data_IF_498197226238
#
_entry.id   IF_498197226238
#
_cell.length_a   1.000
_cell.length_b   1.000
_cell.length_c   1.000
_cell.angle_alpha   90.00
_cell.angle_beta   90.00
_cell.angle_gamma   90.00
#
_symmetry.space_group_name_H-M   'P 1'
#
loop_
_entity.id
_entity.type
_entity.pdbx_description
1 polymer ?
#
# COMPACT_ATOMS: atom_id res chain seq x y z
N UNK A 1 -11.26 2.08 14.86
CA UNK A 1 -10.56 0.78 14.97
C UNK A 1 -11.13 -0.20 16.40
N UNK A 2 -10.78 -1.61 15.89
CA UNK A 2 -10.82 -2.82 16.85
C UNK A 2 -10.13 -3.52 16.57
N UNK A 3 -9.05 -3.52 17.85
CA UNK A 3 -8.01 -4.74 17.29
C UNK A 3 -8.08 -5.79 18.20
N UNK A 4 -7.14 -7.55 17.41
CA UNK A 4 -7.08 -8.66 17.57
C UNK A 4 -5.37 -8.23 17.62
N UNK A 5 -4.97 -9.61 18.03
CA UNK A 5 -3.79 -9.89 17.48
C UNK A 5 -3.77 -11.65 17.42
N UNK A 6 -2.74 -12.01 16.21
CA UNK A 6 -2.38 -13.02 16.20
C UNK A 6 -2.07 -13.84 17.36
N UNK A 7 -2.88 -15.49 17.88
CA UNK A 7 -2.54 -15.83 19.26
C UNK A 7 -1.06 -16.28 19.01
N UNK A 8 -0.04 -16.82 17.24
CA UNK A 8 1.01 -17.00 17.33
C UNK A 8 2.20 -15.82 17.44
N UNK A 9 1.83 -15.31 16.54
CA UNK A 9 2.88 -13.95 16.39
C UNK A 9 2.53 -12.48 16.63
N UNK A 10 1.40 -12.44 17.24
CA UNK A 10 1.24 -11.14 17.67
C UNK A 10 0.96 -9.87 17.22
N UNK A 11 0.86 -10.35 15.38
CA UNK A 11 0.66 -9.88 14.22
C UNK A 11 -0.84 -9.17 14.52
N UNK A 12 -1.24 -7.34 14.73
CA UNK A 12 -2.34 -6.99 14.83
C UNK A 12 -2.97 -6.64 13.90
N UNK A 13 -4.26 -7.00 14.01
CA UNK A 13 -5.35 -6.73 13.23
C UNK A 13 -6.36 -5.81 13.58
N UNK A 14 -6.54 -5.00 12.52
CA UNK A 14 -8.02 -3.79 12.24
C UNK A 14 -9.36 -5.21 12.33
N UNK A 15 -10.13 -5.06 13.08
CA UNK A 15 -10.91 -6.20 13.02
C UNK A 15 -12.97 -5.38 13.08
N UNK A 16 -12.49 -4.64 12.82
CA UNK A 16 -13.73 -3.42 12.64
C UNK A 16 -14.98 -4.00 12.03
N UNK A 17 -14.59 -4.26 10.56
CA UNK A 17 -15.58 -4.87 9.32
C UNK A 17 -15.51 -6.35 9.41
N UNK A 18 -15.17 -6.84 10.58
CA UNK A 18 -14.99 -8.69 10.19
C UNK A 18 -15.21 -9.26 11.28
N UNK A 19 -16.13 -8.38 12.72
CA UNK A 19 -16.09 -8.72 14.19
C UNK A 19 -16.97 -10.26 13.75
N UNK A 20 -16.70 -11.55 14.51
CA UNK A 20 -17.01 -12.65 14.95
C UNK A 20 -16.91 -13.32 13.29
N UNK A 21 -16.18 -12.82 12.44
CA UNK A 21 -15.23 -13.80 11.55
C UNK A 21 -14.56 -14.38 11.54
N UNK A 22 -13.78 -15.68 10.72
CA UNK A 22 -12.26 -16.14 11.06
C UNK A 22 -11.59 -15.07 10.48
N UNK A 23 -10.35 -14.72 10.47
CA UNK A 23 -9.03 -14.62 10.53
C UNK A 23 -7.85 -15.44 10.37
N UNK A 24 -7.38 -14.91 9.40
CA UNK A 24 -6.42 -16.17 9.14
C UNK A 24 -4.98 -14.90 8.55
N UNK A 25 -4.16 -14.76 10.10
CA UNK A 25 -2.82 -14.67 9.67
C UNK A 25 -2.02 -15.31 8.43
N UNK A 26 -1.39 -14.12 8.04
CA UNK A 26 0.05 -15.01 6.73
C UNK A 26 1.02 -15.84 7.72
N UNK A 27 0.96 -15.83 8.76
CA UNK A 27 2.06 -17.05 9.57
C UNK A 27 1.02 -18.09 10.27
N UNK A 28 0.49 -18.40 9.30
CA UNK A 28 -0.36 -19.62 9.41
C UNK A 28 -1.42 -19.74 10.22
N UNK A 29 -1.78 -18.88 11.57
CA UNK A 29 -2.83 -19.00 12.50
C UNK A 29 -4.03 -18.82 11.89
N UNK A 30 -5.26 -19.27 12.66
CA UNK A 30 -6.40 -19.12 12.46
C UNK A 30 -7.24 -18.62 13.82
N UNK A 31 -7.69 -17.58 13.84
CA UNK A 31 -8.28 -17.11 15.08
C UNK A 31 -10.01 -16.11 15.24
N UNK A 32 -10.70 -16.26 15.93
CA UNK A 32 -11.86 -15.21 15.65
C UNK A 32 -11.37 -13.78 15.48
N UNK A 33 -12.01 -13.47 14.80
CA UNK A 33 -11.83 -11.19 14.70
C UNK A 33 -13.30 -10.85 16.22
N UNK A 34 -12.15 -10.88 17.45
CA UNK A 34 -12.69 -10.96 18.41
C UNK A 34 -11.80 -9.38 19.49
N UNK A 35 -12.51 -8.64 19.31
CA UNK A 35 -11.91 -7.72 20.34
C UNK A 35 -11.81 -7.75 21.70
N UNK A 36 -11.01 -7.27 22.29
CA UNK A 36 -10.41 -7.91 23.98
C UNK A 36 -11.96 -6.97 24.49
N UNK A 37 -12.05 -7.58 25.71
CA UNK A 37 -13.19 -6.27 26.54
C UNK A 37 -11.82 -5.44 27.20
N UNK A 38 -12.06 -4.28 27.30
CA UNK A 38 -11.11 -3.12 28.28
C UNK A 38 -10.83 -3.62 29.52
N UNK A 39 -9.55 -3.21 30.13
CA UNK A 39 -9.27 -3.07 31.11
C UNK A 39 -8.34 -1.49 31.56
N UNK A 40 -8.35 -1.33 33.03
CA UNK A 40 -8.08 0.08 33.10
C UNK A 40 -6.14 -0.05 32.87
N UNK A 41 -5.66 1.21 32.50
CA UNK A 41 -4.34 1.10 32.50
C UNK A 41 -3.65 1.47 33.76
N UNK A 42 -2.54 0.75 33.70
CA UNK A 42 -2.28 0.84 35.19
C UNK A 42 -0.93 1.30 35.20
N UNK A 43 -0.16 1.73 34.25
CA UNK A 43 1.22 2.83 33.68
C UNK A 43 0.54 3.37 32.99
N UNK A 44 0.92 5.32 33.10
CA UNK A 44 1.05 6.01 32.12
C UNK A 44 2.35 6.16 31.17
N UNK A 45 1.98 6.09 29.79
CA UNK A 45 2.70 6.14 28.51
C UNK A 45 2.43 6.99 27.56
N UNK A 46 3.80 7.87 27.05
CA UNK A 46 3.26 8.61 26.09
C UNK A 46 2.19 7.72 24.86
N UNK A 47 1.17 8.51 24.69
CA UNK A 47 0.43 7.31 23.31
C UNK A 47 1.19 7.80 21.97
N UNK A 48 2.04 8.52 21.76
CA UNK A 48 2.55 8.72 20.81
C UNK A 48 3.97 8.62 20.46
N UNK A 49 4.71 7.85 21.45
CA UNK A 49 6.17 7.85 21.64
C UNK A 49 6.23 6.07 22.38
N UNK A 50 5.34 5.69 23.16
CA UNK A 50 5.38 4.35 24.34
C UNK A 50 6.26 5.21 25.45
N UNK A 51 7.28 6.32 25.19
CA UNK A 51 7.99 6.56 26.61
C UNK A 51 7.38 6.50 27.72
N UNK A 52 7.86 6.10 28.64
CA UNK A 52 7.12 6.55 30.27
C UNK A 52 7.35 8.03 30.62
N UNK A 53 5.87 8.53 30.97
CA UNK A 53 5.46 9.57 31.67
C UNK A 53 5.63 9.44 33.14
N UNK A 54 5.83 11.03 33.58
CA UNK A 54 6.17 10.96 35.07
C UNK A 54 4.51 11.19 35.30
N UNK A 55 4.25 11.58 36.96
CA UNK A 55 2.70 11.31 37.20
C UNK A 55 2.19 12.93 36.95
N UNK A 56 3.03 14.14 37.07
CA UNK A 56 2.73 15.06 36.74
C UNK A 56 3.02 15.82 35.66
N UNK A 57 3.38 14.93 34.61
CA UNK A 57 4.31 15.39 33.15
C UNK A 57 2.67 15.90 31.91
N UNK A 58 2.85 16.72 31.62
CA UNK A 58 2.08 17.37 30.96
C UNK A 58 2.63 17.24 29.01
N UNK A 59 3.43 17.31 28.85
CA UNK A 59 4.20 17.52 27.70
C UNK A 59 5.38 16.19 27.78
N UNK A 60 5.43 15.30 27.04
CA UNK A 60 5.97 14.48 26.99
C UNK A 60 7.72 14.50 26.41
N UNK A 61 8.72 14.83 27.59
CA UNK A 61 10.02 14.85 27.12
C UNK A 61 11.00 13.96 26.55
N UNK A 62 10.31 13.36 25.63
CA UNK A 62 11.22 12.46 24.97
C UNK A 62 10.67 13.18 23.56
N UNK A 63 9.07 12.77 22.90
CA UNK A 63 8.80 13.08 21.47
C UNK A 63 8.12 14.66 21.68
N UNK A 64 7.58 15.28 22.55
CA UNK A 64 6.97 16.40 22.74
C UNK A 64 5.88 16.48 22.59
N UNK A 65 4.84 15.29 22.43
CA UNK A 65 3.27 14.77 22.67
C UNK A 65 2.88 16.12 23.96
N UNK A 66 2.02 16.29 23.32
CA UNK A 66 0.53 16.25 24.79
C UNK A 66 0.45 14.78 25.45
N UNK A 67 0.17 15.09 26.93
CA UNK A 67 0.02 13.55 27.82
C UNK A 67 -1.42 14.02 27.64
N UNK A 68 -2.34 12.43 27.27
CA UNK A 68 -3.43 12.61 27.57
C UNK A 68 -3.82 11.24 28.96
N UNK A 69 -4.20 11.41 30.18
CA UNK A 69 -3.95 10.65 30.55
C UNK A 69 -5.50 10.13 31.11
N UNK A 70 -6.29 10.81 30.87
CA UNK A 70 -8.25 10.42 30.87
C UNK A 70 -7.97 10.23 29.37
N UNK A 71 -8.48 9.64 28.52
CA UNK A 71 -8.77 9.50 27.53
C UNK A 71 -10.33 9.36 27.59
N UNK A 72 -10.92 9.93 26.46
CA UNK A 72 -12.31 9.27 26.51
C UNK A 72 -11.85 7.99 25.76
N UNK A 73 -13.06 7.48 26.02
CA UNK A 73 -13.13 5.48 25.95
C UNK A 73 -13.28 5.38 24.63
N UNK A 74 -12.69 6.44 23.69
CA UNK A 74 -13.23 6.03 22.16
C UNK A 74 -12.14 5.68 21.28
N UNK A 75 -10.80 5.55 21.55
CA UNK A 75 -9.62 4.94 21.38
C UNK A 75 -9.55 3.20 21.25
N UNK A 76 -8.62 2.95 20.90
CA UNK A 76 -8.26 1.14 20.45
C UNK A 76 -8.12 0.91 22.25
N UNK A 77 -8.62 -0.78 22.14
CA UNK A 77 -8.26 -1.81 23.16
C UNK A 77 -7.06 -2.02 23.01
N UNK A 78 -6.05 -2.36 23.62
CA UNK A 78 -4.63 -3.11 23.19
C UNK A 78 -4.97 -4.66 23.15
N UNK A 79 -4.58 -4.92 22.06
CA UNK A 79 -4.58 -6.85 21.89
C UNK A 79 -3.62 -7.55 23.08
N UNK A 80 -2.70 -6.80 23.19
CA UNK A 80 -1.99 -7.65 24.08
C UNK A 80 -1.88 -7.20 25.76
N UNK A 81 -2.25 -6.10 25.99
CA UNK A 81 -2.72 -6.09 27.59
C UNK A 81 -4.15 -5.53 27.36
N UNK A 82 -4.94 -5.53 27.16
CA UNK A 82 -6.31 -5.19 26.69
C UNK A 82 -6.80 -3.85 27.67
N UNK A 83 -5.02 -2.91 27.92
CA UNK A 83 -5.68 -1.72 28.43
C UNK A 83 -6.33 -0.57 27.14
N UNK A 84 -7.55 0.09 27.35
CA UNK A 84 -7.55 1.34 26.49
C UNK A 84 -7.08 2.75 26.66
N UNK A 85 -6.77 2.68 25.34
CA UNK A 85 -6.44 4.13 25.05
C UNK A 85 -7.05 5.32 24.14
N UNK A 86 -5.94 6.53 24.31
CA UNK A 86 -6.74 7.18 23.14
C UNK A 86 -7.02 7.42 21.93
N UNK A 87 -8.30 8.21 21.10
CA UNK A 87 -8.44 7.67 20.02
C UNK A 87 -7.66 7.58 18.97
N UNK A 88 -6.40 8.50 19.07
CA UNK A 88 -5.23 8.11 18.28
C UNK A 88 -3.93 7.45 18.75
N UNK A 89 -3.99 7.01 19.57
CA UNK A 89 -2.80 6.22 19.79
C UNK A 89 -1.96 5.18 18.68
N UNK A 90 -0.47 5.64 19.24
CA UNK A 90 0.25 4.85 18.26
C UNK A 90 0.67 3.89 18.99
N UNK A 91 0.71 4.35 20.14
CA UNK A 91 1.26 3.11 21.15
C UNK A 91 0.54 2.92 22.60
N UNK A 92 0.31 1.84 23.16
CA UNK A 92 -0.62 1.88 24.12
C UNK A 92 0.27 2.45 25.62
N UNK A 93 -1.03 3.00 26.32
CA UNK A 93 -0.59 3.60 27.73
C UNK A 93 -0.16 3.06 28.75
N UNK A 94 -0.37 1.98 28.44
CA UNK A 94 -0.19 0.79 29.97
C UNK A 94 1.29 0.08 29.32
N UNK A 95 1.21 -0.98 28.52
CA UNK A 95 2.16 -1.39 28.38
C UNK A 95 3.41 -1.22 27.04
N UNK A 96 3.08 -0.07 26.80
CA UNK A 96 4.12 0.75 25.61
C UNK A 96 3.98 0.14 24.22
N UNK A 97 3.26 -1.15 23.63
CA UNK A 97 3.37 -1.68 22.58
C UNK A 97 2.49 -0.56 21.90
N UNK A 98 3.75 -0.85 20.48
CA UNK A 98 2.82 0.01 19.25
C UNK A 98 2.00 -1.28 18.37
N UNK A 99 0.81 0.62 18.60
CA UNK A 99 -0.29 -0.14 17.45
C UNK A 99 -0.17 -0.13 15.94
N UNK A 100 0.03 -1.56 15.62
CA UNK A 100 0.63 -2.17 14.44
C UNK A 100 -0.25 -2.38 13.37
N UNK A 101 -1.86 -2.19 13.34
CA UNK A 101 -2.79 -2.91 12.90
C UNK A 101 -2.94 -2.93 10.93
N UNK A 102 -2.68 -4.18 10.87
CA UNK A 102 -2.51 -5.25 9.64
C UNK A 102 -4.02 -5.13 8.73
N UNK A 103 -4.22 -4.67 7.47
CA UNK A 103 -5.29 -5.11 6.85
C UNK A 103 -5.60 -6.43 6.74
N UNK A 104 -6.94 -7.10 7.26
CA UNK A 104 -7.47 -8.27 7.25
C UNK A 104 -7.46 -8.53 5.94
N UNK A 105 -7.70 -9.95 5.44
CA UNK A 105 -7.94 -10.47 3.91
C UNK A 105 -9.10 -11.15 4.21
N UNK A 106 -9.93 -10.29 3.50
CA UNK A 106 -11.26 -10.70 3.50
C UNK A 106 -11.46 -12.59 3.06
N UNK A 107 -10.47 -12.78 1.61
CA UNK A 107 -10.01 -14.19 1.09
C UNK A 107 -8.77 -15.02 1.72
N UNK A 108 -9.16 -16.49 2.08
CA UNK A 108 -8.00 -16.81 2.77
C UNK A 108 -7.03 -17.41 1.61
N UNK A 109 -7.62 -17.12 0.26
CA UNK A 109 -7.03 -17.77 -1.13
C UNK A 109 -5.39 -17.22 -1.21
N UNK A 110 -4.30 -17.36 -0.93
CA UNK A 110 -2.99 -17.15 -1.54
C UNK A 110 -3.06 -16.21 -2.96
N UNK A 111 -2.38 -15.01 -2.48
CA UNK A 111 -2.58 -14.24 -3.83
C UNK A 111 -1.52 -14.80 -4.48
N UNK A 112 -1.10 -14.34 -6.03
CA UNK A 112 -0.60 -14.99 -6.89
C UNK A 112 0.10 -13.57 -7.43
N UNK A 113 1.47 -13.68 -8.07
CA UNK A 113 2.50 -13.16 -8.53
C UNK A 113 1.52 -12.51 -10.04
N UNK A 114 1.40 -11.16 -10.19
CA UNK A 114 1.00 -10.53 -11.24
C UNK A 114 2.52 -10.48 -12.56
N UNK A 115 3.39 -10.94 -11.99
CA UNK A 115 4.92 -10.98 -13.02
C UNK A 115 4.91 -12.41 -13.14
N UNK A 116 4.95 -13.52 -12.29
CA UNK A 116 5.18 -14.81 -12.43
C UNK A 116 3.86 -15.79 -12.71
N UNK A 117 3.11 -15.98 -13.93
CA UNK A 117 2.23 -16.76 -13.97
C UNK A 117 2.09 -17.89 -13.15
N UNK A 118 1.01 -18.51 -12.40
CA UNK A 118 0.72 -19.42 -11.55
C UNK A 118 1.56 -19.53 -10.24
N UNK A 119 2.41 -18.59 -10.18
CA UNK A 119 3.45 -18.84 -8.33
C UNK A 119 2.60 -17.71 -7.55
N UNK A 120 2.53 -18.48 -7.03
CA UNK A 120 1.61 -17.81 -5.18
C UNK A 120 3.05 -17.35 -4.52
N UNK A 121 2.49 -16.21 -4.10
CA UNK A 121 3.34 -14.94 -2.72
C UNK A 121 3.34 -15.41 -1.77
N UNK A 122 4.48 -15.65 -1.32
CA UNK A 122 5.04 -16.37 0.22
C UNK A 122 4.67 -15.30 1.23
N UNK A 123 4.16 -15.31 2.13
CA UNK A 123 3.95 -14.41 3.06
C UNK A 123 5.60 -13.83 4.02
N UNK A 124 5.62 -12.56 4.13
CA UNK A 124 7.07 -12.22 4.97
C UNK A 124 6.91 -10.94 5.70
N UNK A 125 7.37 -11.09 7.08
CA UNK A 125 7.41 -10.11 7.78
C UNK A 125 8.88 -9.16 7.32
N UNK A 126 8.29 -7.88 6.80
CA UNK A 126 9.49 -6.64 6.96
C UNK A 126 9.15 -5.69 8.03
N UNK A 127 10.37 -5.42 8.87
CA UNK A 127 10.27 -4.80 10.09
C UNK A 127 9.34 -5.18 11.05
N UNK A 128 7.99 -5.74 10.72
CA UNK A 128 6.56 -6.95 11.58
C UNK A 128 5.92 -6.30 11.35
N UNK A 129 6.19 -5.67 10.20
CA UNK A 129 4.71 -5.55 8.94
C UNK A 129 4.75 -6.79 7.73
N UNK A 130 3.40 -7.30 8.02
CA UNK A 130 3.07 -8.37 6.74
C UNK A 130 3.11 -7.86 5.71
N UNK A 131 4.24 -8.60 4.35
CA UNK A 131 4.01 -8.00 2.70
C UNK A 131 3.96 -9.78 1.96
N UNK A 132 3.57 -9.71 1.20
CA UNK A 132 3.46 -11.08 0.78
C UNK A 132 4.76 -11.19 -0.69
N UNK A 133 5.93 -11.56 -0.41
CA UNK A 133 6.90 -12.07 -1.42
C UNK A 133 6.72 -13.13 -2.67
N UNK A 134 6.86 -12.71 -3.78
CA UNK A 134 7.06 -13.68 -4.85
C UNK A 134 8.52 -14.48 -4.79
N UNK A 135 8.74 -15.65 -4.62
CA UNK A 135 9.67 -16.38 -4.35
C UNK A 135 10.76 -16.78 -5.82
N UNK A 136 9.77 -16.68 -6.86
CA UNK A 136 10.34 -16.33 -8.57
C UNK A 136 11.27 -15.14 -9.01
N UNK A 137 10.39 -13.70 -8.62
CA UNK A 137 11.01 -12.32 -9.04
C UNK A 137 11.56 -11.53 -8.27
N UNK A 138 11.38 -11.94 -6.85
CA UNK A 138 11.36 -11.64 -5.69
C UNK A 138 10.85 -10.01 -5.65
N UNK A 139 9.58 -10.12 -5.88
CA UNK A 139 8.73 -8.49 -5.92
C UNK A 139 7.69 -8.73 -4.79
N UNK A 140 7.45 -7.55 -4.13
CA UNK A 140 6.84 -7.70 -2.87
C UNK A 140 5.47 -6.92 -3.19
N UNK A 141 4.38 -7.34 -2.48
CA UNK A 141 2.66 -6.85 -2.24
C UNK A 141 2.66 -5.98 -0.93
N UNK A 142 2.50 -5.08 -0.78
CA UNK A 142 2.30 -3.97 0.54
C UNK A 142 0.84 -3.81 0.35
N UNK A 143 0.48 -4.56 1.13
CA UNK A 143 -1.20 -4.64 1.02
C UNK A 143 -1.72 -3.24 2.18
N UNK A 144 -2.70 -2.75 1.57
CA UNK A 144 -3.33 -1.13 2.43
C UNK A 144 -2.87 -0.42 2.57
N UNK A 145 -2.12 0.32 4.03
CA UNK A 145 -1.46 1.24 4.04
C UNK A 145 0.01 0.78 4.60
N UNK A 146 0.64 -0.63 4.29
CA UNK A 146 1.41 -0.81 4.74
C UNK A 146 3.25 -0.30 4.08
N UNK A 147 2.56 0.07 2.63
CA UNK A 147 3.59 0.90 2.06
C UNK A 147 4.06 2.26 2.93
N UNK A 148 3.22 2.99 2.78
CA UNK A 148 3.50 4.22 3.86
C UNK A 148 4.03 3.89 5.71
N UNK A 149 3.81 3.02 6.19
CA UNK A 149 4.17 2.80 7.28
C UNK A 149 5.52 2.20 7.24
N UNK A 150 5.66 1.40 6.32
CA UNK A 150 7.51 0.93 6.29
C UNK A 150 8.11 1.82 5.84
N UNK A 151 7.89 3.36 4.73
CA UNK A 151 8.21 4.44 4.46
C UNK A 151 8.24 5.48 5.92
N UNK A 152 7.51 5.14 6.86
CA UNK A 152 7.45 5.62 8.07
C UNK A 152 8.98 5.33 9.01
N UNK A 153 9.10 3.97 9.11
CA UNK A 153 9.82 3.51 9.53
C UNK A 153 11.46 3.94 9.08
N UNK A 154 11.21 4.53 8.43
CA UNK A 154 12.74 4.59 7.36
C UNK A 154 12.82 6.17 7.68
N UNK A 155 11.81 6.80 7.57
CA UNK A 155 11.91 7.99 8.38
C UNK A 155 11.98 8.32 9.67
N UNK A 156 11.71 7.58 10.27
CA UNK A 156 12.22 7.61 11.68
C UNK A 156 13.25 6.94 11.78
N UNK A 157 13.96 5.91 11.68
CA UNK A 157 15.31 5.95 11.56
C UNK A 157 16.51 6.74 10.95
N UNK A 158 15.80 7.61 10.01
CA UNK A 158 16.44 9.00 9.75
C UNK A 158 16.83 9.70 10.59
N UNK A 159 15.68 10.14 11.21
CA UNK A 159 15.51 11.24 12.12
C UNK A 159 16.45 11.00 13.47
N UNK A 160 16.40 9.41 13.78
CA UNK A 160 17.44 8.74 15.04
C UNK A 160 18.72 8.98 14.17
N UNK A 161 19.05 7.84 13.49
CA UNK A 161 20.50 8.08 13.16
C UNK A 161 21.51 9.19 12.12
N UNK A 162 20.34 9.97 11.72
CA UNK A 162 21.20 11.29 10.70
C UNK A 162 21.14 10.19 9.85
N UNK A 163 21.75 11.33 8.45
CA UNK A 163 21.39 11.15 7.33
C UNK A 163 22.92 9.79 6.76
N UNK A 164 22.89 9.09 5.91
CA UNK A 164 24.02 8.15 5.86
C UNK A 164 25.15 8.48 5.25
N UNK A 165 26.84 8.10 5.43
CA UNK A 165 27.91 7.82 4.98
C UNK A 165 27.56 8.38 3.69
N UNK A 166 28.26 9.52 3.09
CA UNK A 166 27.68 9.63 1.01
C UNK A 166 28.40 8.72 0.13
N UNK A 167 28.87 7.60 0.53
CA UNK A 167 29.75 6.36 0.13
C UNK A 167 28.67 5.37 -1.04
N UNK A 168 27.63 5.50 -0.99
CA UNK A 168 27.07 4.58 -1.39
C UNK A 168 26.47 4.60 -2.93
N UNK A 169 27.51 4.40 -3.82
CA UNK A 169 26.77 3.78 -5.54
C UNK A 169 25.58 3.98 -5.62
N UNK A 170 25.04 5.07 -5.81
CA UNK A 170 23.93 5.28 -7.03
C UNK A 170 23.95 4.18 -8.10
N UNK A 171 23.00 2.91 -7.87
CA UNK A 171 22.64 2.18 -8.81
C UNK A 171 21.74 3.09 -9.80
N UNK A 172 22.52 2.53 -11.11
CA UNK A 172 21.59 3.64 -12.14
C UNK A 172 20.15 2.90 -12.02
N UNK A 173 19.36 3.85 -11.34
CA UNK A 173 17.92 3.29 -10.93
C UNK A 173 16.64 3.26 -11.93
N UNK A 174 17.41 2.73 -13.29
CA UNK A 174 16.56 2.56 -14.71
C UNK A 174 16.99 0.78 -14.45
N UNK A 175 15.96 0.28 -14.16
CA UNK A 175 15.66 -1.17 -13.74
C UNK A 175 15.00 -1.41 -15.53
N UNK A 176 15.73 -1.92 -16.34
CA UNK A 176 15.75 -2.42 -17.71
C UNK A 176 14.16 -3.07 -18.09
N UNK A 177 13.61 -3.19 -16.81
CA UNK A 177 12.09 -4.13 -17.24
C UNK A 177 11.19 -2.54 -17.09
N UNK A 178 11.40 -1.79 -17.51
CA UNK A 178 10.63 -0.37 -17.59
C UNK A 178 10.34 -0.06 -19.32
N UNK A 179 11.10 -0.94 -20.02
CA UNK A 179 10.84 -1.10 -21.55
C UNK A 179 9.70 -1.32 -22.23
N UNK A 180 8.42 -2.09 -21.83
CA UNK A 180 7.20 -2.10 -22.09
C UNK A 180 6.12 -1.40 -21.40
N UNK A 181 5.20 -0.72 -21.69
CA UNK A 181 4.49 -0.32 -20.50
C UNK A 181 3.07 -1.10 -20.32
N UNK A 182 2.92 -2.29 -19.81
CA UNK A 182 1.79 -3.36 -19.45
C UNK A 182 1.27 -3.11 -17.92
N UNK A 183 0.07 -2.55 -17.79
CA UNK A 183 -0.52 -2.25 -16.34
C UNK A 183 -0.76 -3.54 -15.96
N UNK A 184 0.41 -4.01 -14.53
CA UNK A 184 -0.30 -4.73 -14.06
C UNK A 184 -1.47 -5.22 -13.24
N UNK A 185 -2.10 -6.52 -12.89
CA UNK A 185 -3.15 -6.42 -12.67
C UNK A 185 -2.97 -6.77 -11.14
N UNK A 186 -3.58 -6.19 -9.92
CA UNK A 186 -3.56 -6.11 -9.16
C UNK A 186 -4.05 -7.98 -8.22
N UNK A 187 -3.21 -8.40 -7.17
CA UNK A 187 -3.35 -9.69 -6.61
C UNK A 187 -4.58 -10.00 -6.14
N UNK A 188 -5.09 -8.83 -6.01
CA UNK A 188 -6.77 -8.38 -4.95
C UNK A 188 -7.76 -8.70 -5.93
N UNK A 189 -7.70 -7.55 -6.52
CA UNK A 189 -8.94 -7.11 -7.43
C UNK A 189 -8.74 -7.74 -9.06
N UNK A 190 -7.61 -8.13 -9.17
CA UNK A 190 -7.39 -7.94 -11.03
C UNK A 190 -7.63 -6.97 -11.78
N UNK A 191 -7.60 -5.55 -11.06
CA UNK A 191 -7.91 -4.56 -11.81
C UNK A 191 -6.80 -3.82 -12.31
N UNK A 192 -6.66 -2.82 -13.13
CA UNK A 192 -4.93 -2.17 -13.64
C UNK A 192 -4.83 -1.33 -12.67
N UNK A 193 -3.37 -1.70 -12.05
CA UNK A 193 -2.53 -0.93 -10.88
C UNK A 193 -1.56 0.25 -11.37
N UNK A 194 -1.90 1.37 -11.07
CA UNK A 194 -1.36 2.67 -11.06
C UNK A 194 0.30 2.86 -11.04
N UNK A 195 0.92 3.09 -12.19
CA UNK A 195 2.12 2.95 -12.31
C UNK A 195 2.57 4.11 -11.54
N UNK A 196 3.08 4.59 -10.79
CA UNK A 196 4.16 6.29 -9.84
C UNK A 196 5.12 6.07 -9.85
N UNK A 197 5.94 7.55 -9.88
CA UNK A 197 6.82 7.56 -9.62
C UNK A 197 7.21 7.92 -7.93
N UNK A 198 7.93 6.96 -7.06
CA UNK A 198 7.82 7.30 -5.69
C UNK A 198 8.38 8.57 -5.48
N UNK A 199 7.42 9.22 -4.96
CA UNK A 199 7.96 10.92 -4.44
C UNK A 199 7.69 12.20 -5.60
N UNK A 200 6.97 11.23 -7.06
CA UNK A 200 7.18 11.94 -8.19
C UNK A 200 8.60 12.12 -9.00
N UNK A 201 9.78 12.03 -8.31
CA UNK A 201 10.79 12.30 -8.91
C UNK A 201 11.86 11.37 -8.16
N UNK A 202 11.73 10.55 -7.15
CA UNK A 202 12.83 9.42 -6.81
C UNK A 202 13.51 8.27 -8.24
N UNK A 203 12.24 8.38 -9.41
CA UNK A 203 13.11 7.64 -10.04
C UNK A 203 12.90 5.80 -10.19
N UNK A 204 12.44 5.74 -8.91
CA UNK A 204 11.65 4.50 -8.69
C UNK A 204 10.06 4.28 -8.81
N UNK A 205 9.59 2.89 -9.64
CA UNK A 205 8.11 3.48 -10.13
C UNK A 205 7.61 1.99 -9.63
N UNK A 206 7.01 2.29 -8.66
CA UNK A 206 5.94 1.40 -7.65
C UNK A 206 4.28 1.01 -8.67
N UNK A 207 3.19 -0.10 -8.53
CA UNK A 207 2.47 -0.39 -9.30
C UNK A 207 1.14 -0.14 -8.04
N UNK A 208 0.36 0.99 -8.11
CA UNK A 208 -0.27 1.12 -6.91
C UNK A 208 -1.88 1.09 -7.58
N UNK A 209 -2.30 -0.36 -6.64
CA UNK A 209 -3.79 -0.14 -6.38
C UNK A 209 -4.55 0.57 -5.42
N UNK A 210 -5.52 1.67 -5.97
CA UNK A 210 -6.01 2.72 -5.18
C UNK A 210 -6.90 1.89 -3.72
N UNK A 211 -7.28 1.04 -3.61
CA UNK A 211 -7.58 0.33 -2.72
C UNK A 211 -7.07 -0.91 -2.10
N UNK A 212 -6.19 -1.45 -2.54
CA UNK A 212 -5.77 -3.14 -1.83
C UNK A 212 -4.53 -2.74 -1.26
N UNK A 213 -3.57 -1.77 -2.19
CA UNK A 213 -2.32 -1.95 -1.64
C UNK A 213 -1.37 -1.75 -2.85
N UNK A 214 0.20 -1.90 -2.68
CA UNK A 214 1.33 -1.42 -3.80
C UNK A 214 2.08 -3.14 -3.70
N UNK A 215 2.68 -2.87 -5.31
CA UNK A 215 3.42 -3.89 -5.68
C UNK A 215 4.36 -3.14 -5.93
N UNK A 216 6.01 -3.38 -5.45
CA UNK A 216 7.12 -3.16 -5.91
C UNK A 216 7.67 -4.39 -6.69
N UNK A 217 8.73 -4.20 -7.57
CA UNK A 217 9.49 -4.72 -8.22
C UNK A 217 10.91 -5.39 -7.44
N UNK A 218 11.72 -6.12 -7.51
CA UNK A 218 13.17 -6.61 -7.16
C UNK A 218 13.68 -5.72 -6.54
N UNK A 219 13.98 -5.00 -5.66
CA UNK A 219 15.04 -4.08 -5.35
C UNK A 219 14.55 -2.75 -4.71
N UNK A 220 12.98 -1.99 -5.76
CA UNK A 220 12.48 -1.02 -5.40
C UNK A 220 12.30 -0.53 -3.69
N UNK A 221 11.81 -1.42 -3.28
CA UNK A 221 11.72 -1.41 -1.10
C UNK A 221 13.30 -0.61 -1.72
N UNK A 222 14.32 -1.26 -1.53
CA UNK A 222 15.51 -1.10 -0.91
C UNK A 222 16.06 0.64 -1.85
N UNK A 223 15.85 0.27 -2.75
CA UNK A 223 16.39 1.70 -3.59
C UNK A 223 15.01 3.11 -2.73
N UNK A 224 13.81 2.27 -2.84
CA UNK A 224 12.88 3.77 -1.89
C UNK A 224 13.41 4.17 -0.73
N UNK A 225 14.01 3.32 0.20
CA UNK A 225 14.53 3.47 1.51
C UNK A 225 15.58 3.80 1.47
N UNK A 226 17.18 3.78 0.71
CA UNK A 226 18.25 4.56 0.72
C UNK A 226 17.72 5.75 0.10
N UNK A 227 16.62 6.41 -1.09
CA UNK A 227 16.15 7.38 -1.19
C UNK A 227 15.69 8.20 0.17
N UNK A 228 14.74 7.49 0.40
CA UNK A 228 14.20 8.18 1.80
C UNK A 228 15.00 8.88 2.85
N UNK A 229 16.36 7.87 3.19
CA UNK A 229 17.11 8.39 4.35
C UNK A 229 18.51 9.20 3.33
N UNK A 230 18.91 9.05 2.05
CA UNK A 230 19.49 10.70 1.66
C UNK A 230 18.84 11.86 1.67
N UNK A 231 17.23 11.45 2.25
CA UNK A 231 16.53 13.04 2.27
C UNK A 231 15.79 13.36 1.31
N UNK A 232 15.82 12.51 0.10
CA UNK A 232 14.91 12.59 -1.38
C UNK A 232 13.14 13.79 -0.28
N UNK A 233 12.86 13.05 0.24
CA UNK A 233 10.92 12.92 0.51
C UNK A 233 11.38 14.87 1.04
N UNK A 234 12.37 15.38 1.37
CA UNK A 234 12.91 16.75 2.17
C UNK A 234 12.91 17.64 0.59
N UNK A 235 13.25 17.26 -0.95
CA UNK A 235 13.82 18.12 -1.61
C UNK A 235 12.89 18.16 -2.71
N UNK A 236 11.50 18.25 -2.07
CA UNK A 236 10.97 18.50 -3.45
C UNK A 236 11.18 20.09 -4.01
N UNK A 237 11.17 19.12 -5.52
CA UNK A 237 11.61 20.45 -6.80
C UNK A 237 10.18 21.39 -6.99
N UNK A 238 10.29 22.23 -6.91
CA UNK A 238 9.24 23.87 -6.82
C UNK A 238 7.98 23.25 -7.77
N UNK A 239 8.31 22.67 -9.25
CA UNK A 239 7.71 22.40 -10.05
C UNK A 239 6.15 21.56 -9.82
N UNK A 240 6.35 20.25 -8.62
CA UNK A 240 6.04 19.23 -8.32
C UNK A 240 4.12 19.92 -8.04
N UNK A 241 3.26 19.81 -9.13
CA UNK A 241 1.72 20.27 -8.49
C UNK A 241 1.14 19.57 -7.72
N UNK A 242 1.85 18.36 -6.88
CA UNK A 242 1.41 17.27 -6.10
C UNK A 242 2.72 17.50 -5.11
N UNK A 243 2.19 18.06 -4.08
CA UNK A 243 3.66 18.29 -3.42
C UNK A 243 4.12 16.82 -2.25
N UNK A 244 5.31 17.29 -2.29
CA UNK A 244 6.05 16.24 -1.80
C UNK A 244 5.86 15.51 -0.40
N UNK A 245 5.01 15.25 -0.41
CA UNK A 245 4.33 14.43 0.93
C UNK A 245 3.82 12.98 0.20
N UNK A 246 4.86 11.66 0.15
CA UNK A 246 4.37 10.65 0.23
C UNK A 246 3.31 10.28 0.53
N UNK A 247 2.09 9.97 0.11
CA UNK A 247 0.81 9.48 0.88
C UNK A 247 -0.27 9.01 -0.83
N UNK A 248 -0.48 7.80 -0.42
CA UNK A 248 -1.35 6.88 -1.53
C UNK A 248 -2.05 6.15 -0.62
N UNK A 249 -3.04 7.52 0.26
CA UNK A 249 -4.15 6.90 0.96
C UNK A 249 -4.62 5.76 -0.09
N UNK A 250 -5.62 4.82 0.65
CA UNK A 250 -6.48 3.83 0.10
C UNK A 250 -7.43 4.84 -0.26
N UNK A 251 -7.90 5.11 -1.22
CA UNK A 251 -9.57 6.04 -1.16
C UNK A 251 -10.39 4.85 -1.82
N UNK A 252 -11.22 3.89 -1.12
CA UNK A 252 -11.98 2.73 -1.85
C UNK A 252 -13.19 3.85 -2.92
N UNK A 253 -13.06 4.99 -2.37
CA UNK A 253 -14.63 5.57 -3.71
C UNK A 253 -13.59 5.86 -5.23
N UNK A 254 -12.12 6.50 -5.07
CA UNK A 254 -11.70 6.90 -5.86
C UNK A 254 -11.15 5.42 -6.86
N UNK A 255 -11.23 4.68 -6.05
CA UNK A 255 -10.62 2.94 -6.75
C UNK A 255 -11.89 2.50 -7.18
N UNK A 256 -13.25 2.34 -6.97
CA UNK A 256 -14.35 2.30 -7.46
C UNK A 256 -14.40 2.84 -8.69
N UNK A 257 -14.41 3.69 -8.52
CA UNK A 257 -15.16 5.14 -9.90
C UNK A 257 -13.98 4.78 -11.14
N UNK A 258 -12.63 4.48 -10.43
CA UNK A 258 -11.61 4.02 -11.34
C UNK A 258 -11.86 2.54 -12.27
N UNK A 259 -11.96 1.70 -11.52
CA UNK A 259 -12.60 0.55 -11.73
C UNK A 259 -14.31 0.37 -12.53
N UNK A 260 -15.01 1.29 -12.22
CA UNK A 260 -16.15 1.60 -12.56
C UNK A 260 -16.08 1.96 -14.23
N UNK A 261 -14.48 2.95 -14.75
CA UNK A 261 -14.55 3.36 -15.28
C UNK A 261 -14.12 2.43 -16.55
N UNK A 262 -13.03 2.04 -16.34
CA UNK A 262 -12.51 0.94 -16.73
C UNK A 262 -13.48 -0.46 -16.99
N UNK A 263 -14.21 -0.86 -16.70
CA UNK A 263 -15.87 -1.77 -16.99
C UNK A 263 -16.68 -0.47 -18.12
N UNK A 264 -16.64 0.06 -17.93
CA UNK A 264 -17.68 0.82 -19.44
C UNK A 264 -16.76 1.28 -19.98
N UNK A 265 -15.30 1.08 -20.35
CA UNK A 265 -14.42 1.05 -21.48
C UNK A 265 -14.13 0.04 -22.03
N UNK A 266 -14.21 -1.17 -21.00
CA UNK A 266 -14.36 -2.70 -21.55
C UNK A 266 -15.82 -3.15 -22.50
N UNK A 267 -16.67 -2.74 -21.63
CA UNK A 267 -17.97 -2.44 -22.40
C UNK A 267 -18.14 -1.81 -24.07
N UNK A 268 -17.86 -0.83 -23.57
CA UNK A 268 -17.23 0.03 -25.27
C UNK A 268 -16.62 -0.47 -26.13
N UNK A 269 -15.55 -1.01 -25.89
CA UNK A 269 -14.21 -1.77 -26.76
C UNK A 269 -15.19 -3.11 -27.30
N UNK A 270 -15.97 -3.67 -26.55
CA UNK A 270 -16.65 -5.13 -26.50
C UNK A 270 -17.94 -4.68 -27.71
N UNK A 271 -18.32 -3.54 -27.60
CA UNK A 271 -19.72 -3.42 -28.52
C UNK A 271 -18.82 -2.57 -29.44
N UNK A 272 -17.80 -2.22 -29.80
CA UNK A 272 -16.99 -1.48 -30.84
C UNK A 272 -16.54 -2.62 -31.59
N UNK A 273 -16.38 -3.54 -31.04
CA UNK A 273 -15.77 -5.17 -31.50
C UNK A 273 -16.99 -5.62 -32.52
N UNK A 274 -18.09 -5.66 -31.46
CA UNK A 274 -18.78 -6.37 -32.21
C UNK A 274 -20.04 -5.14 -33.07
N UNK A 275 -19.92 -4.40 -33.43
CA UNK A 275 -20.25 -3.15 -34.49
C UNK A 275 -19.23 -2.79 -35.49
N UNK A 276 -18.05 -3.75 -35.39
CA UNK A 276 -17.32 -3.86 -36.35
C UNK A 276 -17.50 -4.96 -37.11
N UNK A 277 -18.32 -4.45 -38.40
CA UNK A 277 -18.44 -5.33 -39.40
C UNK A 277 -17.16 -6.16 -40.16
N UNK A 278 -17.67 -7.37 -40.30
CA UNK A 278 -16.42 -8.35 -41.39
C UNK A 278 -15.96 -7.27 -42.68
N UNK A 279 -15.07 -6.73 -42.91
CA UNK A 279 -14.49 -6.09 -44.08
C UNK A 279 -14.91 -7.04 -45.47
N UNK A 280 -15.29 -8.16 -45.34
CA UNK A 280 -15.78 -8.92 -46.44
C UNK A 280 -17.15 -7.86 -47.04
N UNK A 281 -17.75 -7.54 -46.55
CA UNK A 281 -18.73 -7.59 -46.91
C UNK A 281 -18.56 -6.12 -48.18
N UNK A 282 -17.83 -5.33 -48.13
CA UNK A 282 -17.22 -4.09 -48.67
C UNK A 282 -16.57 -3.90 -50.33
N UNK A 283 -17.32 -5.22 -50.75
CA UNK A 283 -16.35 -5.47 -52.33
C UNK A 283 -15.21 -4.66 -52.35
N UNK A 284 -14.45 -4.84 -51.81
CA UNK A 284 -13.07 -4.22 -52.25
C UNK A 284 -12.19 -5.67 -52.44
N UNK A 285 -11.86 -5.29 -53.87
CA UNK A 285 -10.67 -6.19 -54.01
C UNK A 285 -9.19 -6.56 -53.95
N UNK A 286 -9.11 -7.50 -53.16
CA UNK A 286 -7.67 -8.00 -51.85
C UNK A 286 -6.48 -7.27 -52.63
N UNK A 287 -6.29 -6.72 -54.03
CA UNK A 287 -5.20 -6.57 -54.54
C UNK A 287 -4.46 -5.52 -54.94
N UNK A 288 -4.98 -4.33 -54.16
CA UNK A 288 -4.48 -2.75 -53.73
C UNK A 288 -3.87 -2.09 -52.38
N UNK A 289 -2.98 -1.90 -51.95
CA UNK A 289 -2.41 -1.71 -50.59
C UNK A 289 -2.96 0.11 -50.95
N UNK A 290 -4.05 0.21 -49.99
CA UNK A 290 -4.27 1.68 -49.27
C UNK A 290 -3.32 1.83 -48.25
N UNK A 291 -2.72 3.02 -49.00
CA UNK A 291 -1.36 3.61 -48.34
C UNK A 291 -1.99 5.05 -47.71
N UNK A 292 -2.73 4.61 -46.42
CA UNK A 292 -2.74 5.70 -45.81
C UNK A 292 -4.16 5.99 -45.87
N UNK A 293 -4.11 6.85 -44.59
CA UNK A 293 -5.18 7.87 -44.31
C UNK A 293 -5.91 8.67 -45.09
N UNK A 294 -5.06 8.96 -45.81
CA UNK A 294 -5.70 10.60 -46.47
C UNK A 294 -6.39 10.20 -48.18
N UNK A 295 -6.40 8.73 -48.35
CA UNK A 295 -7.13 8.10 -49.74
C UNK A 295 -8.26 8.14 -49.45
N UNK A 296 -8.35 7.91 -48.09
CA UNK A 296 -10.09 7.41 -47.76
C UNK A 296 -10.89 8.38 -47.35
N UNK A 297 -10.25 9.73 -47.39
CA UNK A 297 -11.17 11.07 -47.21
C UNK A 297 -11.53 11.73 -49.12
N UNK A 298 -10.76 11.12 -49.55
CA UNK A 298 -10.93 11.52 -50.98
C UNK A 298 -12.06 11.17 -51.72
N UNK A 299 -12.57 10.22 -51.71
CA UNK A 299 -13.38 9.07 -52.14
C UNK A 299 -15.06 9.30 -50.94
N UNK A 300 -15.21 10.03 -50.15
CA UNK A 300 -15.98 10.17 -49.42
C UNK A 300 -17.11 11.42 -50.22
N UNK A 301 -16.28 12.48 -50.42
CA UNK A 301 -16.58 13.93 -51.17
C UNK A 301 -16.50 13.26 -52.81
N UNK A 302 -17.21 12.78 -53.14
CA UNK A 302 -17.62 12.70 -54.30
C UNK A 302 -18.78 11.82 -54.58
#
# INVERSE_FOLDING_TARGET
MKLAACPKCHAQYDVADVLGETVTCPCGATFPATAPAAVDAAVTRCAACGALVGDEERICSYCQATVTREPAPTGPVCPECYARNPERALHCTACGVAFLPQPVRKTGELLECPICPGVQLAARSLGGLWVDECPMCLGLWAPGDVMDRLIDRVRERRRQEGPPPSDHIHRNRRSRWQARIAYRKCPVCSGAMQRKNFAGHSGVVVDWCGSHGTWLDTHEMEDIAAFVLEGGLQNTPAASRDGGDWSLPADPAKAAAVLAAEQLLAEERSRSRARAFPLEDWGIDSGRVVKGIGDLFAKILK
#
